data_IF_767725769703
#
_entry.id   IF_767725769703
#
_cell.length_a   1.000
_cell.length_b   1.000
_cell.length_c   1.000
_cell.angle_alpha   90.00
_cell.angle_beta   90.00
_cell.angle_gamma   90.00
#
_symmetry.space_group_name_H-M   'P 1'
#
loop_
_entity.id
_entity.type
_entity.pdbx_description
1 polymer ?
#
# COMPACT_ATOMS: atom_id res chain seq x y z
N UNK A 1 10.62 1.92 2.50
CA UNK A 1 10.06 1.44 1.53
C UNK A 1 8.38 0.74 2.32
N UNK A 2 7.21 0.86 1.14
CA UNK A 2 6.01 0.49 1.32
C UNK A 2 6.01 -0.36 -0.26
N UNK A 3 5.12 -1.19 0.00
CA UNK A 3 5.22 -2.27 -1.38
C UNK A 3 3.79 -2.78 -1.88
N UNK A 4 3.11 -2.73 -2.82
CA UNK A 4 1.63 -3.10 -3.16
C UNK A 4 2.00 -4.36 -3.98
N UNK A 5 1.80 -5.68 -3.63
CA UNK A 5 1.99 -6.45 -4.76
C UNK A 5 0.97 -7.35 -5.17
N UNK A 6 0.66 -8.07 -6.10
CA UNK A 6 -0.71 -8.56 -6.69
C UNK A 6 -0.73 -9.46 -7.61
N UNK A 7 -1.55 -10.67 -7.93
CA UNK A 7 -1.44 -11.70 -8.46
C UNK A 7 -2.51 -12.26 -9.11
N UNK A 8 -2.81 -12.44 -10.37
CA UNK A 8 -3.75 -12.87 -11.46
C UNK A 8 -4.09 -14.75 -10.53
N UNK A 9 -5.84 -14.51 -10.21
CA UNK A 9 -6.35 -15.91 -9.84
C UNK A 9 -6.06 -16.92 -11.02
N UNK A 10 -6.11 -16.27 -12.51
CA UNK A 10 -6.12 -17.42 -13.63
C UNK A 10 -4.56 -17.82 -13.55
N UNK A 11 -3.66 -17.40 -13.23
CA UNK A 11 -2.12 -17.77 -13.48
C UNK A 11 -1.69 -19.10 -12.76
N UNK A 12 -1.97 -20.11 -12.78
CA UNK A 12 -2.01 -21.30 -11.21
C UNK A 12 -0.38 -21.54 -11.34
N UNK A 13 0.74 -21.63 -12.44
CA UNK A 13 1.99 -21.58 -11.74
C UNK A 13 2.58 -20.72 -11.60
N UNK A 14 2.02 -19.38 -10.66
CA UNK A 14 2.41 -18.48 -10.42
C UNK A 14 2.06 -18.28 -9.14
N UNK A 15 0.89 -18.76 -8.84
CA UNK A 15 0.39 -18.47 -7.58
C UNK A 15 0.67 -19.05 -6.79
N UNK A 16 1.29 -20.19 -5.90
CA UNK A 16 2.24 -20.59 -4.65
C UNK A 16 3.34 -19.70 -4.68
N UNK A 17 3.98 -19.21 -5.77
CA UNK A 17 5.60 -18.46 -5.33
C UNK A 17 5.06 -17.43 -5.03
N UNK A 18 3.67 -16.51 -5.62
CA UNK A 18 3.37 -15.51 -5.33
C UNK A 18 3.07 -15.26 -3.94
N UNK A 19 1.98 -16.68 -3.50
CA UNK A 19 1.73 -16.64 -2.05
C UNK A 19 3.00 -16.37 -0.99
N UNK A 20 3.84 -17.09 -1.28
CA UNK A 20 4.93 -17.32 -0.28
C UNK A 20 5.40 -16.03 -0.45
N UNK A 21 5.73 -15.35 -2.08
CA UNK A 21 6.58 -13.86 -1.39
C UNK A 21 5.39 -12.61 -0.95
N UNK A 22 4.49 -13.02 -0.62
CA UNK A 22 3.18 -12.46 -0.15
C UNK A 22 3.56 -12.57 1.08
N UNK A 23 3.60 -14.11 1.33
CA UNK A 23 4.06 -14.18 3.03
C UNK A 23 5.08 -13.82 3.64
N UNK A 24 6.27 -13.72 2.88
CA UNK A 24 7.70 -12.90 2.82
C UNK A 24 7.50 -11.50 3.08
N UNK A 25 6.83 -10.85 2.21
CA UNK A 25 6.64 -9.39 2.67
C UNK A 25 5.73 -9.22 3.44
N UNK A 26 5.12 -9.72 4.72
CA UNK A 26 3.99 -9.12 5.61
C UNK A 26 5.35 -9.43 6.36
N UNK A 27 5.86 -10.83 6.51
CA UNK A 27 7.28 -10.93 7.58
C UNK A 27 7.93 -9.85 7.96
N UNK A 28 8.50 -9.23 6.33
CA UNK A 28 9.48 -8.60 6.76
C UNK A 28 9.25 -7.10 7.03
N UNK A 29 8.06 -6.56 6.54
CA UNK A 29 7.27 -5.09 6.15
C UNK A 29 5.92 -4.67 7.05
N UNK A 30 5.42 -5.59 7.56
CA UNK A 30 4.40 -5.64 8.60
C UNK A 30 3.17 -4.90 7.64
N UNK A 31 2.72 -3.69 8.45
CA UNK A 31 1.71 -2.90 7.43
C UNK A 31 2.13 -2.63 6.42
N UNK A 32 3.63 -2.34 5.93
CA UNK A 32 4.24 -1.17 4.76
C UNK A 32 3.81 -2.32 3.65
N UNK A 33 3.31 -3.48 3.73
CA UNK A 33 3.15 -5.22 2.42
C UNK A 33 1.86 -4.88 2.28
N UNK A 34 0.91 -4.67 1.16
CA UNK A 34 0.01 -5.32 1.17
C UNK A 34 -0.20 -6.24 -0.13
N UNK A 35 -1.03 -7.46 -0.14
CA UNK A 35 -0.62 -8.12 -0.97
C UNK A 35 -2.35 -8.31 -1.51
N UNK A 36 -2.43 -8.61 -3.11
CA UNK A 36 -4.03 -9.12 -3.04
C UNK A 36 -4.02 -9.82 -4.37
N UNK A 37 -4.63 -10.51 -4.32
CA UNK A 37 -5.38 -11.73 -5.55
C UNK A 37 -6.72 -10.92 -6.61
N UNK A 38 -6.45 -10.73 -7.84
CA UNK A 38 -7.83 -10.54 -8.58
C UNK A 38 -8.34 -11.42 -9.80
N UNK A 39 -9.38 -11.12 -10.14
CA UNK A 39 -9.69 -12.10 -11.30
C UNK A 39 -9.32 -12.13 -12.35
N UNK A 40 -8.23 -13.10 -13.09
CA UNK A 40 -7.77 -12.62 -14.29
C UNK A 40 -6.79 -13.26 -14.22
N UNK A 41 -5.76 -12.92 -15.19
CA UNK A 41 -4.15 -13.18 -15.00
C UNK A 41 -3.20 -12.56 -15.94
N UNK A 42 -2.52 -12.82 -16.65
CA UNK A 42 -1.52 -11.98 -17.62
C UNK A 42 -1.93 -11.02 -18.65
N UNK A 43 -2.60 -9.92 -17.87
CA UNK A 43 -3.49 -9.12 -19.30
C UNK A 43 -3.78 -7.49 -17.97
N UNK A 44 -3.39 -7.10 -19.65
CA UNK A 44 -3.24 -5.65 -18.90
C UNK A 44 -4.78 -5.07 -18.47
N UNK A 45 -6.01 -5.39 -18.75
CA UNK A 45 -7.47 -5.39 -18.66
C UNK A 45 -7.34 -5.53 -16.99
N UNK A 46 -6.92 -6.61 -16.71
CA UNK A 46 -6.60 -7.55 -15.55
C UNK A 46 -6.00 -6.19 -14.52
N UNK A 47 -4.80 -6.05 -14.65
CA UNK A 47 -3.93 -4.80 -14.03
C UNK A 47 -4.39 -3.62 -14.21
N UNK A 48 -4.90 -2.97 -14.78
CA UNK A 48 -5.39 -1.78 -14.61
C UNK A 48 -6.16 -1.21 -13.54
N UNK A 49 -7.26 -2.53 -12.83
CA UNK A 49 -8.01 -2.35 -11.61
C UNK A 49 -6.78 -2.20 -10.65
N UNK A 50 -5.62 -3.10 -10.42
CA UNK A 50 -4.35 -3.14 -9.20
C UNK A 50 -4.25 -2.23 -9.55
N UNK A 51 -3.75 -1.15 -10.64
CA UNK A 51 -2.96 -0.20 -10.08
C UNK A 51 -3.74 1.19 -9.71
N UNK A 52 -4.84 1.43 -9.76
CA UNK A 52 -5.81 2.15 -9.18
C UNK A 52 -6.05 1.53 -7.95
N UNK A 53 -6.32 0.49 -7.51
CA UNK A 53 -5.96 0.06 -6.35
C UNK A 53 -4.87 0.10 -4.98
N UNK A 54 -4.01 0.15 -5.74
CA UNK A 54 -2.28 0.37 -5.29
C UNK A 54 -2.16 2.25 -5.28
N UNK A 55 -2.59 2.61 -5.95
CA UNK A 55 -2.82 4.50 -6.03
C UNK A 55 -3.36 4.74 -4.81
N UNK A 56 -4.54 4.24 -4.49
CA UNK A 56 -5.50 4.53 -3.51
C UNK A 56 -4.73 4.22 -1.87
N UNK A 57 -4.05 3.08 -2.11
CA UNK A 57 -3.64 2.16 -1.02
C UNK A 57 -2.41 2.92 -0.45
N UNK A 58 -1.40 3.70 -1.73
CA UNK A 58 -0.09 4.39 -1.47
C UNK A 58 -0.59 5.88 -0.56
N UNK A 59 -1.69 6.68 -1.36
CA UNK A 59 -2.32 7.74 -0.87
C UNK A 59 -2.84 7.95 0.72
N UNK A 60 -3.58 7.13 0.83
CA UNK A 60 -4.00 6.62 2.10
C UNK A 60 -2.65 6.70 3.25
N UNK A 61 -2.12 5.95 2.65
CA UNK A 61 -0.89 5.58 3.99
C UNK A 61 0.09 6.99 3.72
N UNK A 62 0.09 7.65 2.73
CA UNK A 62 0.86 9.14 2.67
C UNK A 62 0.33 9.84 3.52
N UNK A 63 -1.19 9.91 3.70
CA UNK A 63 -2.14 10.95 4.28
C UNK A 63 -1.98 10.49 5.95
N UNK A 64 -1.63 9.28 6.22
CA UNK A 64 -1.36 8.97 7.39
C UNK A 64 -0.16 9.50 8.22
N UNK A 65 0.71 8.63 7.15
CA UNK A 65 2.18 9.61 7.71
C UNK A 65 2.19 11.10 7.71
N UNK A 66 1.65 11.87 6.37
CA UNK A 66 1.35 13.45 6.88
C UNK A 66 0.79 13.84 8.05
N UNK A 67 -0.19 13.10 8.79
CA UNK A 67 -0.63 13.55 9.80
C UNK A 67 0.51 13.59 11.12
N UNK A 68 1.67 13.50 10.76
CA UNK A 68 2.36 12.93 12.12
C UNK A 68 3.53 14.23 11.22
N UNK A 69 3.27 15.52 10.74
CA UNK A 69 4.16 16.11 9.88
C UNK A 69 3.35 17.53 10.01
N UNK A 70 2.57 18.13 10.81
CA UNK A 70 1.72 19.24 11.22
C UNK A 70 3.39 19.84 12.39
N UNK A 71 3.69 20.89 11.73
CA UNK A 71 5.13 21.99 12.25
C UNK A 71 3.99 22.83 12.89
N UNK A 72 3.19 22.58 13.42
CA UNK A 72 2.41 23.75 14.82
C UNK A 72 2.60 23.32 16.12
N UNK A 73 3.36 23.09 16.43
CA UNK A 73 3.63 23.53 18.37
C UNK A 73 3.78 25.15 18.46
N UNK A 74 3.10 25.67 18.89
CA UNK A 74 3.35 26.80 20.18
C UNK A 74 4.05 27.84 19.75
N UNK A 75 3.45 28.85 19.31
CA UNK A 75 3.86 30.59 19.58
C UNK A 75 2.72 31.03 20.31
N UNK A 76 2.12 30.74 21.63
CA UNK A 76 1.29 31.35 22.38
C UNK A 76 2.29 32.74 22.77
N UNK A 77 1.76 33.46 21.82
CA UNK A 77 2.08 35.31 22.07
C UNK A 77 1.22 35.85 23.63
N UNK A 78 1.54 36.02 24.90
CA UNK A 78 1.01 36.96 25.72
C UNK A 78 0.13 37.64 24.62
N UNK A 79 -0.88 38.45 25.05
CA UNK A 79 -1.49 39.74 24.75
C UNK A 79 -1.26 40.46 25.69
N UNK A 80 -0.37 40.99 26.56
CA UNK A 80 -0.51 42.40 27.40
C UNK A 80 -1.28 43.46 26.76
N UNK A 81 -2.57 43.36 27.40
CA UNK A 81 -3.11 44.94 27.76
C UNK A 81 -4.05 45.05 28.75
#
# INVERSE_FOLDING_TARGET
MRVFYEVGSLEPFLLEENREFAAALRTTLGSRAHARKYPGGHDYMCWRRSIIDALRWFNTALERDSIFLSPYEGIASPKSH
#
